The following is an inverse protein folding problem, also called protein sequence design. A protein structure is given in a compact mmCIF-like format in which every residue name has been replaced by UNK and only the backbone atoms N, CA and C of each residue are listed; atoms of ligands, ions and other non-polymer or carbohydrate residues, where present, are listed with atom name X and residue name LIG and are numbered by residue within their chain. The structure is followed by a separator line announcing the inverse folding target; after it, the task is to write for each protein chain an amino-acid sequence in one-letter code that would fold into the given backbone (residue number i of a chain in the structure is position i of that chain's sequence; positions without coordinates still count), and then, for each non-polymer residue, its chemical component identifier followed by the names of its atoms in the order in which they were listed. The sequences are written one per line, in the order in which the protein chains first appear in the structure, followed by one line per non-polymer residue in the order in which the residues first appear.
data_IF_205156328474
#
_entry.id   IF_205156328474
#
_cell.length_a   1.000
_cell.length_b   1.000
_cell.length_c   1.000
_cell.angle_alpha   90.00
_cell.angle_beta   90.00
_cell.angle_gamma   90.00
#
_symmetry.space_group_name_H-M   'P 1'
#
loop_
_entity.id
_entity.type
_entity.pdbx_description
1 polymer ?
#
# COMPACT_ATOMS: atom_id res chain seq x y z
N UNK A 1 52.67 5.49 22.59
CA UNK A 1 51.54 4.64 22.36
C UNK A 1 50.33 5.20 22.08
N UNK A 2 49.69 4.97 21.31
CA UNK A 2 48.71 5.08 20.36
C UNK A 2 47.73 4.50 20.26
N UNK A 3 47.00 3.88 21.15
CA UNK A 3 45.73 2.71 21.04
C UNK A 3 44.83 3.11 22.03
N UNK A 4 43.90 4.85 21.30
CA UNK A 4 42.73 5.07 21.75
C UNK A 4 41.90 5.67 20.24
N UNK A 5 42.04 5.80 19.07
CA UNK A 5 41.74 5.42 17.97
C UNK A 5 40.45 5.21 17.23
N UNK A 6 40.18 3.80 17.90
CA UNK A 6 39.47 2.89 17.18
C UNK A 6 38.10 2.45 17.78
N UNK A 7 37.65 3.27 18.46
CA UNK A 7 36.06 3.33 18.99
C UNK A 7 35.18 3.91 17.81
N UNK A 8 35.48 4.56 17.12
CA UNK A 8 34.58 5.05 15.98
C UNK A 8 34.54 4.24 14.76
N UNK A 9 34.32 2.84 14.83
CA UNK A 9 34.21 2.16 13.33
C UNK A 9 33.20 1.35 13.33
N UNK A 10 31.86 1.87 12.83
CA UNK A 10 30.91 1.14 12.28
C UNK A 10 30.09 0.38 13.39
N UNK A 11 28.87 0.87 13.84
CA UNK A 11 27.61 0.64 14.09
C UNK A 11 27.16 1.11 12.36
N UNK A 12 27.51 0.64 11.46
CA UNK A 12 26.69 1.00 10.47
C UNK A 12 25.39 0.00 10.79
N UNK A 13 24.47 0.65 10.97
CA UNK A 13 23.31 0.17 10.99
C UNK A 13 22.34 -0.23 9.53
N UNK A 14 22.90 -1.28 8.99
CA UNK A 14 22.34 -1.97 8.06
C UNK A 14 21.09 -1.58 7.78
N UNK A 15 20.36 -0.47 7.46
CA UNK A 15 18.79 -0.26 7.16
C UNK A 15 19.01 -0.95 5.67
N UNK A 16 18.21 -2.93 6.31
CA UNK A 16 18.06 -3.93 5.28
C UNK A 16 16.38 -2.98 4.59
N UNK A 17 16.78 -2.08 3.67
CA UNK A 17 16.10 -1.83 2.40
C UNK A 17 15.51 -2.78 2.07
N UNK A 18 14.19 -3.69 2.10
CA UNK A 18 13.68 -4.55 2.04
C UNK A 18 13.23 -4.44 0.29
N UNK A 19 14.48 -4.55 -0.05
CA UNK A 19 14.18 -5.13 -2.04
C UNK A 19 12.96 -5.63 -2.01
N UNK A 20 12.30 -4.90 -2.63
CA UNK A 20 10.81 -5.18 -3.28
C UNK A 20 11.26 -6.32 -4.23
N UNK A 21 11.06 -7.61 -4.05
CA UNK A 21 10.90 -8.81 -4.91
C UNK A 21 10.92 -8.29 -6.36
N UNK A 22 11.77 -8.06 -7.42
CA UNK A 22 11.33 -8.24 -8.88
C UNK A 22 10.00 -8.89 -9.65
N UNK A 23 10.03 -10.58 -8.70
CA UNK A 23 9.28 -11.18 -9.33
C UNK A 23 7.48 -10.32 -8.89
N UNK A 24 7.63 -9.71 -7.12
CA UNK A 24 6.00 -9.24 -6.90
C UNK A 24 5.58 -8.59 -7.98
N UNK A 25 6.69 -7.77 -8.39
CA UNK A 25 5.63 -6.26 -9.79
C UNK A 25 5.16 -7.23 -10.78
N UNK A 26 6.10 -8.59 -11.31
CA UNK A 26 5.02 -9.01 -12.24
C UNK A 26 3.98 -9.76 -12.06
N UNK A 27 3.70 -10.81 -11.20
CA UNK A 27 3.05 -11.32 -10.32
C UNK A 27 2.06 -10.01 -9.88
N UNK A 28 1.91 -8.65 -9.72
CA UNK A 28 1.03 -7.90 -9.62
C UNK A 28 0.45 -7.66 -11.01
N UNK A 29 1.01 -7.56 -11.73
CA UNK A 29 0.72 -6.92 -13.01
C UNK A 29 -0.39 -7.78 -13.85
N UNK A 30 -0.23 -9.79 -13.54
CA UNK A 30 -1.25 -10.27 -13.81
C UNK A 30 -1.74 -10.63 -13.03
N UNK A 31 -1.90 -10.15 -12.12
CA UNK A 31 -2.95 -10.36 -10.72
C UNK A 31 -3.88 -9.28 -11.42
N UNK A 32 -3.59 -8.29 -11.83
CA UNK A 32 -4.64 -7.15 -12.34
C UNK A 32 -5.04 -7.01 -13.73
N UNK A 33 -4.31 -8.06 -14.61
CA UNK A 33 -5.22 -8.35 -16.19
C UNK A 33 -5.54 -9.83 -15.56
N UNK A 34 -5.92 -10.48 -15.01
CA UNK A 34 -6.68 -11.54 -14.58
C UNK A 34 -7.78 -10.65 -13.66
N UNK A 35 -7.63 -9.69 -12.76
CA UNK A 35 -8.87 -8.93 -12.45
C UNK A 35 -9.68 -8.59 -13.38
N UNK A 36 -8.83 -7.20 -14.52
CA UNK A 36 -10.04 -7.23 -16.02
C UNK A 36 -11.18 -7.87 -16.12
N UNK A 37 -11.62 -8.13 -15.89
CA UNK A 37 -12.75 -9.11 -16.17
C UNK A 37 -13.82 -9.12 -17.43
N UNK A 38 -14.17 -7.70 -17.90
CA UNK A 38 -14.40 -7.15 -19.70
C UNK A 38 -13.16 -6.86 -20.21
N UNK A 39 -12.11 -7.08 -20.12
CA UNK A 39 -11.09 -6.63 -20.55
C UNK A 39 -10.76 -5.51 -21.54
N UNK A 40 -11.51 -4.09 -20.46
CA UNK A 40 -11.50 -2.99 -20.68
C UNK A 40 -10.27 -2.22 -20.48
N UNK A 41 -9.13 -2.34 -20.22
CA UNK A 41 -8.29 -2.24 -19.53
C UNK A 41 -8.40 -1.09 -18.35
N UNK A 42 -9.08 -1.03 -17.24
CA UNK A 42 -9.31 -0.54 -16.38
C UNK A 42 -9.89 -1.35 -15.03
N UNK A 43 -9.74 -1.19 -14.05
CA UNK A 43 -10.26 -1.86 -12.61
C UNK A 43 -11.00 -1.04 -11.90
N UNK A 44 -12.54 -1.53 -12.05
CA UNK A 44 -13.63 -1.06 -11.72
C UNK A 44 -13.74 -1.65 -10.05
N UNK A 45 -14.53 -1.31 -8.98
CA UNK A 45 -14.54 -1.60 -7.95
C UNK A 45 -14.95 -3.38 -7.34
N UNK A 46 -15.83 -3.72 -8.41
CA UNK A 46 -16.16 -5.53 -8.69
C UNK A 46 -15.07 -5.74 -8.74
N UNK A 47 -14.11 -5.59 -9.78
CA UNK A 47 -13.06 -6.12 -10.22
C UNK A 47 -11.71 -5.98 -8.70
N UNK A 48 -11.65 -4.80 -8.52
CA UNK A 48 -10.82 -4.66 -6.96
C UNK A 48 -10.77 -5.63 -5.95
N UNK A 49 -12.33 -6.15 -5.73
CA UNK A 49 -12.56 -6.74 -4.73
C UNK A 49 -11.84 -7.89 -4.93
N UNK A 50 -12.51 -8.85 -6.40
CA UNK A 50 -11.55 -10.21 -6.84
C UNK A 50 -10.15 -10.00 -6.70
N UNK A 51 -9.68 -8.98 -7.29
CA UNK A 51 -7.71 -8.49 -7.18
C UNK A 51 -7.40 -8.72 -5.21
N UNK A 52 -8.06 -7.89 -5.32
CA UNK A 52 -7.82 -7.76 -3.14
C UNK A 52 -7.90 -9.40 -2.93
N UNK A 53 -9.38 -10.22 -2.97
CA UNK A 53 -9.40 -11.60 -2.14
C UNK A 53 -8.02 -12.44 -2.95
N UNK A 54 -7.89 -12.09 -4.37
CA UNK A 54 -6.96 -13.60 -4.73
C UNK A 54 -5.75 -12.72 -4.43
N UNK A 55 -5.26 -11.93 -3.87
CA UNK A 55 -3.89 -11.67 -3.47
C UNK A 55 -3.88 -11.46 -1.86
N UNK A 56 -4.48 -11.36 -1.00
CA UNK A 56 -4.64 -11.87 -0.02
C UNK A 56 -4.58 -13.21 0.44
N UNK A 57 -5.32 -13.98 -0.46
CA UNK A 57 -5.21 -15.39 -0.18
C UNK A 57 -3.80 -15.75 -0.42
N UNK A 58 -2.96 -15.65 -1.40
CA UNK A 58 -1.68 -15.73 -2.04
C UNK A 58 -0.52 -15.15 -1.06
N UNK A 59 -0.92 -14.54 -0.06
CA UNK A 59 0.30 -14.09 1.40
C UNK A 59 1.05 -14.85 1.54
N UNK A 60 0.47 -15.95 2.19
CA UNK A 60 0.68 -17.08 3.20
C UNK A 60 1.88 -18.06 2.27
N UNK A 61 1.73 -18.06 0.70
CA UNK A 61 2.52 -18.92 0.22
C UNK A 61 4.17 -17.88 -0.32
N UNK A 62 4.15 -16.81 -0.08
CA UNK A 62 5.16 -16.20 -0.11
C UNK A 62 5.99 -15.55 1.23
N UNK A 63 5.23 -15.65 2.29
CA UNK A 63 5.52 -14.89 3.23
C UNK A 63 4.65 -16.50 4.45
N UNK A 64 5.54 -17.24 4.82
CA UNK A 64 5.63 -18.43 5.87
C UNK A 64 5.18 -18.11 6.87
N UNK A 65 4.38 -18.73 7.54
CA UNK A 65 3.75 -18.56 9.17
C UNK A 65 2.92 -17.21 8.93
N UNK A 66 2.61 -16.43 8.09
CA UNK A 66 0.94 -16.00 7.94
C UNK A 66 0.15 -16.83 7.89
N UNK A 67 -1.39 -16.13 8.53
CA UNK A 67 -2.78 -17.05 8.30
C UNK A 67 -3.38 -15.70 7.88
N UNK A 68 -4.02 -16.31 7.03
CA UNK A 68 -4.98 -15.46 6.13
C UNK A 68 -6.64 -15.93 6.41
N UNK A 69 -7.12 -14.77 7.81
CA UNK A 69 -8.32 -15.00 8.31
C UNK A 69 -9.41 -14.59 7.78
N UNK A 70 -10.92 -14.74 8.32
CA UNK A 70 -11.83 -13.90 7.56
C UNK A 70 -11.78 -11.98 7.59
N UNK A 71 -11.15 -12.17 8.89
CA UNK A 71 -10.76 -10.90 9.28
C UNK A 71 -9.66 -9.49 8.87
N UNK A 72 -8.79 -10.46 8.48
CA UNK A 72 -7.68 -10.02 7.16
C UNK A 72 -7.89 -9.60 6.03
N UNK A 73 -8.96 -10.59 5.23
CA UNK A 73 -9.80 -10.37 4.19
C UNK A 73 -10.88 -9.32 4.36
N UNK A 74 -11.62 -9.20 5.22
CA UNK A 74 -12.52 -8.07 5.31
C UNK A 74 -11.77 -6.71 5.88
N UNK A 75 -10.41 -6.40 6.48
CA UNK A 75 -9.90 -5.69 6.45
C UNK A 75 -9.05 -5.02 5.57
N UNK A 76 -8.52 -6.45 4.21
CA UNK A 76 -7.89 -5.91 3.16
C UNK A 76 -9.17 -5.30 2.05
N UNK A 77 -10.08 -5.58 2.11
CA UNK A 77 -11.10 -5.22 1.33
C UNK A 77 -11.38 -3.49 1.74
N UNK A 78 -11.53 -3.41 2.55
CA UNK A 78 -11.65 -1.81 3.28
C UNK A 78 -10.88 -0.69 2.95
N UNK A 79 -9.54 -1.72 3.00
CA UNK A 79 -8.38 -0.90 3.16
C UNK A 79 -8.29 -0.41 1.56
N UNK A 80 -8.38 -1.58 0.73
CA UNK A 80 -8.07 -0.97 -0.74
C UNK A 80 -9.80 -0.54 -1.12
N UNK A 81 -10.58 -0.41 -0.75
CA UNK A 81 -11.70 0.63 -0.79
C UNK A 81 -11.68 2.14 -1.01
N UNK A 82 -10.57 2.11 0.53
CA UNK A 82 -10.18 3.63 1.07
C UNK A 82 -9.33 4.00 0.03
N UNK A 83 -7.92 3.11 -0.67
CA UNK A 83 -7.22 3.10 -1.21
C UNK A 83 -7.85 3.60 -2.62
N UNK A 84 -8.82 3.07 -3.19
CA UNK A 84 -9.26 3.26 -4.34
C UNK A 84 -9.71 4.88 -4.46
N UNK A 85 -10.46 5.16 -3.67
CA UNK A 85 -11.50 6.18 -3.86
C UNK A 85 -10.41 7.60 -3.52
N UNK A 86 -8.90 7.42 -3.41
CA UNK A 86 -7.90 8.02 -3.19
C UNK A 86 -7.25 8.29 -4.48
N UNK A 87 -7.25 6.95 -5.24
CA UNK A 87 -6.63 6.97 -6.51
C UNK A 87 -7.42 7.06 -7.67
N UNK A 88 -9.05 7.09 -7.28
CA UNK A 88 -9.90 7.58 -8.57
C UNK A 88 -9.82 8.93 -8.27
N UNK A 89 -9.24 9.96 -8.31
CA UNK A 89 -9.15 11.26 -8.24
C UNK A 89 -10.24 12.05 -9.37
N UNK A 90 -10.80 11.27 -10.06
CA UNK A 90 -11.60 11.99 -10.45
C UNK A 90 -13.21 11.52 -10.21
N UNK A 91 -13.29 10.56 -9.96
CA UNK A 91 -14.53 9.07 -9.00
C UNK A 91 -15.12 9.10 -10.31
N UNK A 92 -14.58 8.18 -11.13
CA UNK A 92 -15.25 7.40 -12.50
C UNK A 92 -15.05 5.95 -11.66
N UNK A 93 -15.07 6.03 -10.95
CA UNK A 93 -15.12 4.46 -10.27
C UNK A 93 -14.71 3.70 -11.04
N UNK A 94 -13.53 4.09 -11.07
CA UNK A 94 -12.31 2.98 -12.27
C UNK A 94 -10.95 3.74 -12.21
N UNK A 95 -10.23 2.71 -12.55
CA UNK A 95 -8.38 3.32 -12.74
C UNK A 95 -8.23 2.79 -14.06
N UNK A 96 -7.21 3.35 -14.56
CA UNK A 96 -6.93 2.86 -15.87
C UNK A 96 -5.50 2.49 -15.89
N UNK A 97 -5.31 1.34 -16.55
CA UNK A 97 -4.02 0.75 -16.97
C UNK A 97 -3.13 1.49 -17.69
N UNK A 98 -3.07 2.47 -18.30
CA UNK A 98 -2.84 3.60 -19.35
C UNK A 98 -1.83 4.20 -18.52
N UNK A 99 -0.63 3.55 -18.64
CA UNK A 99 1.09 4.44 -18.06
C UNK A 99 1.61 5.19 -19.40
N UNK A 100 2.79 5.83 -18.91
CA UNK A 100 3.88 6.23 -19.94
C UNK A 100 4.95 5.03 -19.89
N UNK A 101 6.20 5.18 -20.39
CA UNK A 101 7.27 4.60 -20.60
C UNK A 101 8.22 5.25 -19.24
N UNK A 102 7.55 6.69 -18.67
CA UNK A 102 7.96 7.71 -17.50
C UNK A 102 7.17 7.19 -16.52
N UNK A 103 6.07 7.16 -16.55
CA UNK A 103 4.67 7.15 -15.71
C UNK A 103 4.05 5.99 -15.68
N UNK A 104 4.05 5.36 -14.61
CA UNK A 104 2.99 4.25 -14.23
C UNK A 104 1.43 5.14 -14.59
N UNK A 105 0.94 3.42 -14.38
CA UNK A 105 -0.76 4.12 -14.84
C UNK A 105 -1.09 4.40 -13.21
N UNK A 106 -2.20 4.69 -12.97
CA UNK A 106 -3.15 4.85 -12.23
C UNK A 106 -3.53 3.86 -11.50
N UNK A 107 -3.98 2.45 -11.84
CA UNK A 107 -4.48 1.05 -11.24
C UNK A 107 -2.91 0.91 -10.88
N UNK A 108 -1.43 0.80 -11.50
CA UNK A 108 -0.13 0.38 -10.95
C UNK A 108 0.54 0.83 -9.82
N UNK A 109 0.21 2.18 -9.68
CA UNK A 109 0.45 3.02 -8.17
C UNK A 109 -0.53 2.45 -7.27
N UNK A 110 -1.78 2.50 -7.48
CA UNK A 110 -2.79 1.61 -6.37
C UNK A 110 -1.97 0.49 -5.93
N UNK A 111 -2.03 -0.21 -7.12
CA UNK A 111 -1.48 -1.60 -6.56
C UNK A 111 -0.45 -1.85 -5.57
N UNK A 112 0.82 -1.46 -6.25
CA UNK A 112 1.63 -1.48 -5.25
C UNK A 112 1.40 -0.62 -4.04
N UNK A 113 0.80 0.21 -3.69
CA UNK A 113 0.68 1.20 -2.47
C UNK A 113 -0.65 -0.36 -2.18
N UNK A 114 -1.55 -0.98 -2.14
CA UNK A 114 -2.63 -1.92 -1.89
C UNK A 114 -1.98 -3.03 -1.24
N UNK A 115 -0.88 -3.62 -1.95
CA UNK A 115 -0.03 -4.83 -2.03
C UNK A 115 0.77 -4.64 -0.91
N UNK A 116 1.34 -3.52 -0.17
CA UNK A 116 2.14 -3.00 1.06
C UNK A 116 1.87 -2.95 2.05
N UNK A 117 -0.07 -2.47 1.95
CA UNK A 117 -0.98 -2.19 3.21
C UNK A 117 -1.42 -3.13 3.39
N UNK A 118 -1.45 -4.24 2.81
CA UNK A 118 -2.75 -5.48 2.90
C UNK A 118 -1.48 -6.81 3.71
N UNK A 119 -0.08 -6.55 3.13
CA UNK A 119 0.51 -7.49 3.62
C UNK A 119 1.03 -6.95 4.93
N UNK A 120 1.05 -5.45 5.07
CA UNK A 120 1.09 -5.07 6.80
C UNK A 120 0.18 -5.50 7.43
N UNK A 121 -1.39 -5.38 6.96
CA UNK A 121 -1.94 -5.83 7.96
C UNK A 121 -1.69 -7.17 8.28
N UNK A 122 -2.03 -8.00 7.26
CA UNK A 122 -1.42 -9.48 6.80
C UNK A 122 -0.66 -10.36 8.72
N UNK A 123 0.35 -9.27 8.16
CA UNK A 123 1.43 -9.37 9.50
C UNK A 123 0.86 -8.88 10.85
N UNK A 124 0.66 -7.78 10.94
CA UNK A 124 0.01 -7.21 11.99
C UNK A 124 -1.05 -8.44 12.75
N UNK A 125 -1.84 -8.71 12.17
CA UNK A 125 -3.15 -9.31 12.61
C UNK A 125 -2.66 -10.90 13.03
N UNK A 126 -0.99 -11.13 12.96
CA UNK A 126 -0.33 -12.26 12.67
C UNK A 126 0.73 -11.90 14.09
N UNK A 127 0.87 -10.81 14.71
CA UNK A 127 1.71 -10.64 15.25
C UNK A 127 3.29 -10.60 15.32
N UNK A 128 3.15 -10.11 13.67
CA UNK A 128 4.83 -10.34 13.19
C UNK A 128 5.12 -9.18 12.66
N UNK A 129 6.55 -9.38 12.51
CA UNK A 129 7.11 -7.80 12.10
C UNK A 129 6.44 -7.60 10.56
N UNK A 130 6.49 -6.19 10.30
CA UNK A 130 5.78 -5.72 9.05
C UNK A 130 6.88 -5.68 7.98
N UNK A 131 6.92 -6.10 6.90
CA UNK A 131 8.33 -6.26 6.13
C UNK A 131 8.14 -5.09 5.09
N UNK A 132 7.21 -3.61 5.42
CA UNK A 132 7.17 -2.76 4.91
C UNK A 132 6.92 -1.12 5.87
N UNK A 133 8.03 -1.45 6.72
CA UNK A 133 7.78 -0.41 7.96
C UNK A 133 7.91 1.03 7.28
N UNK A 134 6.60 1.69 8.07
CA UNK A 134 6.44 3.70 7.41
C UNK A 134 5.58 3.75 6.23
N UNK A 135 5.29 2.46 5.88
CA UNK A 135 4.03 2.42 5.01
C UNK A 135 2.64 2.85 5.78
N UNK A 136 2.29 3.84 5.80
CA UNK A 136 1.10 4.33 5.75
C UNK A 136 0.44 4.76 5.13
N UNK A 137 -0.52 4.24 4.72
CA UNK A 137 -1.76 4.54 3.39
C UNK A 137 -2.37 6.05 3.90
N UNK A 138 -2.26 6.49 5.10
CA UNK A 138 -3.43 7.18 5.42
C UNK A 138 -2.37 8.20 6.45
N UNK A 139 -1.62 8.66 6.28
CA UNK A 139 -0.13 9.53 6.90
C UNK A 139 -0.56 11.07 6.34
N UNK A 140 -1.45 11.35 5.03
CA UNK A 140 -1.63 12.73 4.75
C UNK A 140 -3.24 13.21 4.90
N UNK A 141 -3.94 11.87 5.56
CA UNK A 141 -5.01 12.38 6.14
C UNK A 141 -4.55 12.71 7.50
N UNK A 142 -4.04 12.86 8.41
CA UNK A 142 -3.61 13.03 9.34
C UNK A 142 -3.25 14.79 9.39
N UNK A 143 -2.39 15.40 8.66
CA UNK A 143 -2.12 16.74 7.81
C UNK A 143 -3.29 17.96 7.43
N UNK A 144 -4.46 16.47 6.89
CA UNK A 144 -5.55 17.44 6.26
C UNK A 144 -6.62 17.77 7.14
N UNK A 145 -6.90 16.74 8.35
CA UNK A 145 -7.80 16.83 9.72
C UNK A 145 -7.20 18.39 10.63
N UNK A 146 -5.81 17.83 10.77
CA UNK A 146 -5.14 19.45 11.27
C UNK A 146 -5.65 20.73 10.78
N UNK A 147 -5.12 20.86 9.42
CA UNK A 147 -5.52 21.85 9.01
C UNK A 147 -6.71 22.04 8.73
N UNK A 148 -8.00 21.13 9.00
CA UNK A 148 -9.36 21.95 8.75
C UNK A 148 -9.75 21.93 10.05
N UNK A 149 -9.23 21.33 10.99
CA UNK A 149 -9.30 22.22 12.33
C UNK A 149 -8.69 23.68 12.84
N UNK A 150 -7.64 23.67 12.59
CA UNK A 150 -6.71 24.62 12.25
C UNK A 150 -7.15 25.76 11.91
N UNK A 151 -8.10 25.74 10.76
CA UNK A 151 -8.98 26.72 9.69
C UNK A 151 -10.09 27.20 10.41
N UNK A 152 -10.90 26.39 11.14
CA UNK A 152 -11.76 26.44 11.94
C UNK A 152 -11.83 27.09 13.41
N UNK A 153 -10.62 26.72 13.95
CA UNK A 153 -10.16 28.17 14.90
C UNK A 153 -9.82 29.30 14.49
N UNK A 154 -9.39 29.51 13.59
CA UNK A 154 -8.61 30.36 12.77
C UNK A 154 -9.58 31.80 11.98
N UNK A 155 -10.83 31.05 11.34
CA UNK A 155 -11.99 31.69 11.22
C UNK A 155 -12.40 33.00 11.96
N UNK A 156 -12.24 34.35 10.96
CA UNK A 156 -13.00 34.99 11.35
C UNK A 156 -14.32 35.11 12.11
N UNK A 157 -14.54 35.55 12.85
CA UNK A 157 -16.16 35.27 13.25
C UNK A 157 -17.01 36.90 12.80
N UNK A 158 -17.46 36.87 11.58
CA UNK A 158 -17.97 37.95 10.91
C UNK A 158 -19.49 37.95 11.68
N UNK A 159 -19.01 38.76 12.35
CA UNK A 159 -20.24 39.45 13.52
C UNK A 159 -20.73 40.99 12.39
#
# INVERSE_FOLDING_TARGET
MIFVFLLFLATITLSASAKVDPFARRELHVLFQKADANNDRYLDQKELKRFVDTFTRRIPRVYKGIEVTGDTLEGARILADELFKRADKHKEGRLSYKGTLVKKSDATNFGELAEKVIINLAHEVNEKPSPYAGVNPFSNMVYRQKRSQEFQINAPVLV
#
